data_IF_054538671598
#
_entry.id   IF_054538671598
#
_cell.length_a   1.000
_cell.length_b   1.000
_cell.length_c   1.000
_cell.angle_alpha   90.00
_cell.angle_beta   90.00
_cell.angle_gamma   90.00
#
_symmetry.space_group_name_H-M   'P 1'
#
loop_
_entity.id
_entity.type
_entity.pdbx_description
1 polymer ?
#
# COMPACT_ATOMS: atom_id res chain seq x y z
N UNK A 1 -28.79 -4.00 22.21
CA UNK A 1 -29.47 -4.88 21.38
C UNK A 1 -27.77 -4.75 20.91
N UNK A 2 -26.74 -5.22 20.48
CA UNK A 2 -25.67 -4.73 19.71
C UNK A 2 -25.89 -5.44 18.22
N UNK A 3 -25.76 -4.45 17.38
CA UNK A 3 -25.81 -5.21 15.56
C UNK A 3 -24.84 -4.53 14.97
N UNK A 4 -23.60 -5.66 15.38
CA UNK A 4 -22.46 -5.91 14.95
C UNK A 4 -22.95 -6.14 13.57
N UNK A 5 -23.28 -5.34 12.30
CA UNK A 5 -23.25 -5.68 11.09
C UNK A 5 -22.37 -6.32 10.65
N UNK A 6 -22.05 -7.60 10.83
CA UNK A 6 -20.77 -8.30 9.74
C UNK A 6 -20.44 -7.88 8.18
N UNK A 7 -20.26 -7.09 7.54
CA UNK A 7 -20.10 -6.63 6.25
C UNK A 7 -18.71 -7.43 6.37
N UNK A 8 -19.69 -8.89 5.97
CA UNK A 8 -18.08 -9.66 5.57
C UNK A 8 -17.69 -8.89 4.25
N UNK A 9 -16.96 -8.57 4.16
CA UNK A 9 -16.07 -8.17 2.85
C UNK A 9 -15.23 -9.02 2.43
N UNK A 10 -15.09 -9.63 1.37
CA UNK A 10 -14.65 -10.92 0.97
C UNK A 10 -13.29 -10.61 0.84
N UNK A 11 -12.29 -11.23 2.00
CA UNK A 11 -10.54 -11.20 2.36
C UNK A 11 -9.94 -12.31 1.65
N UNK A 12 -10.24 -12.82 0.95
CA UNK A 12 -9.91 -14.17 0.18
C UNK A 12 -8.95 -14.04 -1.43
N UNK A 13 -9.36 -13.23 -2.18
CA UNK A 13 -9.10 -12.27 -2.96
C UNK A 13 -8.07 -11.31 -2.78
N UNK A 14 -8.15 -10.77 -1.73
CA UNK A 14 -7.40 -9.75 -0.82
C UNK A 14 -5.59 -10.03 -0.66
N UNK A 15 -5.84 -11.28 -0.66
CA UNK A 15 -3.86 -12.07 0.07
C UNK A 15 -2.85 -11.58 -0.06
N UNK A 16 -1.56 -11.50 -1.14
CA UNK A 16 -0.46 -11.37 -0.71
C UNK A 16 -0.34 -9.93 -1.31
N UNK A 17 -1.28 -9.29 -2.21
CA UNK A 17 -0.94 -7.23 -2.30
C UNK A 17 -1.37 -7.10 -0.85
N UNK A 18 -2.45 -7.28 -0.54
CA UNK A 18 -2.76 -6.73 0.76
C UNK A 18 -1.60 -6.75 1.62
N UNK A 19 -1.04 -8.28 2.39
CA UNK A 19 0.08 -7.87 2.83
C UNK A 19 1.10 -7.37 2.19
N UNK A 20 1.28 -7.27 1.57
CA UNK A 20 2.88 -5.55 0.92
C UNK A 20 2.33 -5.05 1.32
N UNK A 21 1.18 -4.29 0.95
CA UNK A 21 0.84 -2.68 1.43
C UNK A 21 0.35 -2.47 2.68
N UNK A 22 0.29 -3.32 3.62
CA UNK A 22 0.66 -3.73 5.25
C UNK A 22 2.07 -3.09 5.47
N UNK A 23 2.65 -3.86 4.93
CA UNK A 23 4.40 -4.13 5.07
C UNK A 23 4.78 -3.05 4.49
N UNK A 24 4.44 -2.26 4.06
CA UNK A 24 4.85 -0.85 2.92
C UNK A 24 4.35 0.27 4.03
N UNK A 25 3.15 0.12 4.49
CA UNK A 25 2.85 1.04 5.78
C UNK A 25 3.64 1.03 6.44
N UNK A 26 3.77 -0.20 7.28
CA UNK A 26 5.11 -0.25 8.41
C UNK A 26 6.16 0.22 8.23
N UNK A 27 6.79 0.32 6.96
CA UNK A 27 8.47 0.57 6.85
C UNK A 27 8.43 2.25 6.50
N UNK A 28 6.90 3.00 6.05
CA UNK A 28 6.55 4.27 5.68
C UNK A 28 6.95 5.00 7.41
N UNK A 29 6.13 4.79 8.28
CA UNK A 29 5.69 4.60 9.56
C UNK A 29 6.84 4.45 10.83
N UNK A 30 7.84 3.08 10.62
CA UNK A 30 9.08 3.44 11.31
C UNK A 30 10.12 4.54 10.46
N UNK A 31 10.15 5.08 9.20
CA UNK A 31 10.78 5.87 8.32
C UNK A 31 10.13 7.37 9.11
N UNK A 32 8.88 7.73 9.31
CA UNK A 32 8.98 8.94 10.11
C UNK A 32 8.95 8.73 11.72
N UNK A 33 8.73 7.55 12.01
CA UNK A 33 9.19 7.71 13.67
C UNK A 33 10.67 7.77 13.96
N UNK A 34 11.73 7.02 13.18
CA UNK A 34 13.16 7.31 13.22
C UNK A 34 13.48 8.87 12.83
N UNK A 35 12.96 9.70 11.78
CA UNK A 35 13.13 11.05 11.29
C UNK A 35 13.69 10.21 9.65
N UNK A 36 13.96 9.22 9.19
CA UNK A 36 14.28 8.90 7.91
C UNK A 36 13.59 9.37 6.81
N UNK A 37 12.62 9.62 7.16
CA UNK A 37 11.65 10.08 5.94
C UNK A 37 10.93 11.84 6.43
N UNK A 38 11.08 12.81 5.65
CA UNK A 38 10.90 14.37 5.87
C UNK A 38 9.01 14.17 6.08
N UNK A 39 8.29 15.19 6.16
CA UNK A 39 6.89 15.07 6.32
C UNK A 39 6.47 15.24 4.44
N UNK A 40 7.66 15.67 3.65
CA UNK A 40 7.47 15.83 2.06
C UNK A 40 7.34 14.67 1.62
N UNK A 41 8.17 13.79 1.83
CA UNK A 41 8.37 11.97 1.57
C UNK A 41 7.19 11.24 1.62
N UNK A 42 7.01 11.61 2.75
CA UNK A 42 6.14 11.08 3.47
C UNK A 42 4.80 11.19 2.91
N UNK A 43 4.41 12.41 2.74
CA UNK A 43 3.27 12.84 1.60
C UNK A 43 3.31 11.79 0.24
N UNK A 44 4.57 12.27 -0.16
CA UNK A 44 4.45 11.38 -1.48
C UNK A 44 4.36 9.58 -1.13
N UNK A 45 4.79 9.03 -0.73
CA UNK A 45 5.00 7.72 -0.51
C UNK A 45 3.36 7.19 -0.32
N UNK A 46 2.45 8.32 0.53
CA UNK A 46 1.19 8.01 0.73
C UNK A 46 0.48 8.16 -0.20
N UNK A 47 0.65 9.16 -0.89
CA UNK A 47 0.01 9.13 -2.29
C UNK A 47 0.04 8.69 -3.64
N UNK A 48 1.31 7.17 -3.48
CA UNK A 48 1.59 6.27 -3.73
C UNK A 48 0.77 5.32 -3.79
N UNK A 49 0.18 4.48 -2.01
CA UNK A 49 -0.10 3.73 -1.51
C UNK A 49 -1.87 4.03 -1.77
N UNK A 50 -2.03 5.06 -1.64
CA UNK A 50 -3.85 5.69 -2.03
C UNK A 50 -3.67 5.11 -3.55
N UNK A 51 -3.23 5.72 -4.36
CA UNK A 51 -3.22 4.96 -6.03
C UNK A 51 -3.21 3.98 -6.09
N UNK A 52 -2.26 2.91 -5.60
CA UNK A 52 -2.35 1.68 -5.48
C UNK A 52 -3.53 0.91 -4.62
N UNK A 53 -4.14 1.77 -3.79
CA UNK A 53 -5.44 1.00 -3.23
C UNK A 53 -6.41 1.35 -3.93
N UNK A 54 -6.71 2.21 -4.62
CA UNK A 54 -7.67 2.68 -5.66
C UNK A 54 -7.36 1.58 -6.86
N UNK A 55 -6.11 1.60 -7.05
CA UNK A 55 -6.35 0.51 -8.77
C UNK A 55 -6.33 -0.96 -8.31
N UNK A 56 -6.76 -1.47 -6.65
CA UNK A 56 -6.75 -2.65 -6.37
C UNK A 56 -7.91 -2.58 -6.63
N UNK A 57 -8.57 -1.19 -5.38
CA UNK A 57 -10.37 -1.35 -5.47
C UNK A 57 -11.19 -1.19 -6.70
N UNK A 58 -10.62 -0.66 -7.82
CA UNK A 58 -11.00 -0.44 -9.43
C UNK A 58 -10.96 -2.16 -10.04
N UNK A 59 -9.99 -2.69 -9.39
CA UNK A 59 -9.63 -4.43 -10.12
C UNK A 59 -10.45 -5.34 -9.27
N UNK A 60 -10.94 -5.19 -8.15
CA UNK A 60 -11.99 -6.35 -7.77
C UNK A 60 -13.84 -5.70 -7.75
N UNK A 61 -13.75 -4.43 -8.20
CA UNK A 61 -14.99 -4.12 -8.69
C UNK A 61 -15.91 -5.35 -9.19
N UNK A 62 -15.24 -5.90 -10.56
CA UNK A 62 -16.02 -6.55 -11.31
C UNK A 62 -15.51 -8.08 -10.86
N UNK A 63 -15.23 -8.50 -9.88
CA UNK A 63 -15.66 -9.32 -8.88
C UNK A 63 -14.44 -10.53 -8.48
N UNK A 64 -13.33 -10.21 -9.53
CA UNK A 64 -12.32 -11.12 -8.99
C UNK A 64 -10.66 -10.15 -10.36
N UNK A 65 -9.69 -10.55 -9.31
CA UNK A 65 -8.43 -9.76 -9.64
C UNK A 65 -8.19 -11.01 -11.23
N UNK A 66 -7.67 -10.30 -12.48
CA UNK A 66 -7.48 -10.73 -13.61
C UNK A 66 -6.04 -11.06 -13.31
N UNK A 67 -5.32 -11.86 -14.49
CA UNK A 67 -3.49 -12.10 -14.35
C UNK A 67 -2.95 -10.90 -14.66
N UNK A 68 -3.80 -10.01 -15.59
CA UNK A 68 -3.10 -9.02 -15.95
C UNK A 68 -3.26 -7.99 -14.83
N UNK A 69 -4.62 -7.52 -14.68
CA UNK A 69 -4.58 -6.52 -13.36
C UNK A 69 -3.41 -7.04 -11.96
N UNK A 70 -3.51 -8.25 -12.06
CA UNK A 70 -2.74 -8.84 -10.88
C UNK A 70 -0.91 -8.59 -10.63
N UNK A 71 -0.67 -8.56 -12.63
CA UNK A 71 0.91 -8.40 -12.76
C UNK A 71 1.16 -6.54 -12.39
N UNK A 72 -0.28 -5.60 -12.92
CA UNK A 72 -0.09 -4.66 -12.96
C UNK A 72 -0.04 -3.89 -11.52
N UNK A 73 -0.75 -4.90 -10.74
CA UNK A 73 -0.68 -4.23 -8.97
C UNK A 73 0.79 -4.29 -8.45
N UNK A 74 1.26 -5.61 -8.89
CA UNK A 74 2.57 -6.60 -8.40
C UNK A 74 3.75 -4.94 -8.85
N UNK A 75 3.75 -4.96 -9.83
CA UNK A 75 4.63 -4.08 -10.92
C UNK A 75 4.46 -2.65 -10.12
N UNK A 76 2.97 -2.22 -9.48
CA UNK A 76 3.14 -0.94 -8.88
C UNK A 76 3.47 -1.11 -7.18
N UNK A 77 3.34 -2.11 -6.58
CA UNK A 77 3.84 -2.58 -5.16
C UNK A 77 5.30 -2.37 -5.24
N UNK A 78 5.85 -3.38 -6.45
CA UNK A 78 7.72 -3.11 -6.76
C UNK A 78 7.99 -1.59 -7.26
N UNK A 79 7.76 -0.49 -7.76
CA UNK A 79 7.83 0.41 -7.50
C UNK A 79 8.13 1.53 -5.71
N UNK A 80 6.39 1.14 -5.71
CA UNK A 80 6.31 2.03 -4.56
C UNK A 80 7.10 1.17 -3.31
N UNK A 81 7.94 0.13 -3.44
CA UNK A 81 9.18 -0.84 -2.35
C UNK A 81 10.15 -0.06 -2.73
N UNK A 82 10.61 0.05 -4.28
CA UNK A 82 11.64 0.60 -4.59
C UNK A 82 11.71 2.23 -3.73
N UNK A 83 10.90 3.00 -4.20
CA UNK A 83 10.76 4.44 -3.45
C UNK A 83 10.99 4.47 -1.84
N UNK A 84 10.39 3.58 -1.59
CA UNK A 84 10.19 3.65 0.27
C UNK A 84 11.49 3.50 0.49
N UNK A 85 12.34 2.39 -0.24
CA UNK A 85 13.79 1.94 0.06
C UNK A 85 14.69 3.16 -0.28
N UNK A 86 14.50 3.81 -1.32
CA UNK A 86 15.41 5.09 -1.75
C UNK A 86 15.17 6.47 -0.65
N UNK A 87 14.01 7.20 -0.48
CA UNK A 87 13.64 7.56 0.62
C UNK A 87 14.34 7.61 1.96
N UNK A 88 14.11 6.18 2.53
CA UNK A 88 13.89 6.04 3.70
C UNK A 88 15.97 5.81 4.28
N UNK A 89 16.69 6.01 2.36
CA UNK A 89 18.28 6.00 2.80
C UNK A 89 18.86 7.16 1.48
N UNK A 90 17.97 8.14 1.62
CA UNK A 90 18.13 9.34 0.65
C UNK A 90 19.41 10.03 1.61
N UNK A 91 20.10 9.90 2.85
CA UNK A 91 20.47 10.61 3.92
C UNK A 91 20.05 12.09 3.98
N UNK A 92 18.47 12.47 3.59
CA UNK A 92 17.70 13.37 4.48
C UNK A 92 16.93 13.28 4.96
N UNK A 93 18.21 13.48 6.97
CA UNK A 93 17.04 13.48 8.08
C UNK A 93 16.50 15.04 8.25
N UNK A 94 15.54 14.42 9.00
CA UNK A 94 14.75 15.68 9.16
C UNK A 94 14.84 16.62 9.95
#
# INVERSE_FOLDING_TARGET
MLIFCYVAIDLAQAGRTGKRQVRQQKRIHQGVKSGELTKKETLRLEREQRRIQKTKHKAIKDGELTPKERMRLERQQNRANKHIYRLKHNKKTK
#
